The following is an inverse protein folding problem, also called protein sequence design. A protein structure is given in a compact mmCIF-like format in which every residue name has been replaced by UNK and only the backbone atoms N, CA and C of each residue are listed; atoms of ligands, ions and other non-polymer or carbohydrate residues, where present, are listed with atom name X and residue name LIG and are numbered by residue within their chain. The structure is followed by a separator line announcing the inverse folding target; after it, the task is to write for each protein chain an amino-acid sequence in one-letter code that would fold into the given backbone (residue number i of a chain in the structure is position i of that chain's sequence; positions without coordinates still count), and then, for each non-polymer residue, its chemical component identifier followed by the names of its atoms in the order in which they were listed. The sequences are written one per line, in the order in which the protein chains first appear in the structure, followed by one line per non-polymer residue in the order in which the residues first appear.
data_IF_092427818136
#
_entry.id   IF_092427818136
#
_cell.length_a   1.000
_cell.length_b   1.000
_cell.length_c   1.000
_cell.angle_alpha   90.00
_cell.angle_beta   90.00
_cell.angle_gamma   90.00
#
_symmetry.space_group_name_H-M   'P 1'
#
loop_
_entity.id
_entity.type
_entity.pdbx_description
1 polymer ?
#
# COMPACT_ATOMS: atom_id res chain seq x y z
N UNK A 1 9.66 5.93 7.33
CA UNK A 1 8.76 5.95 6.64
C UNK A 1 7.53 5.36 7.75
N UNK A 2 6.29 5.76 7.10
CA UNK A 2 4.88 5.36 7.31
C UNK A 2 3.50 5.29 6.35
N UNK A 3 3.27 4.42 6.15
CA UNK A 3 2.08 4.53 5.62
C UNK A 3 0.90 4.64 6.57
N UNK A 4 -0.16 6.13 5.79
CA UNK A 4 -0.99 6.59 6.67
C UNK A 4 -2.32 6.28 6.10
N UNK A 5 -2.40 5.59 5.14
CA UNK A 5 -3.99 4.89 4.09
C UNK A 5 -3.41 4.24 3.11
N UNK A 6 -4.61 3.30 3.27
CA UNK A 6 -4.23 2.34 1.74
C UNK A 6 -5.19 1.70 1.69
N UNK A 7 -6.14 1.91 0.39
CA UNK A 7 -7.50 1.69 -0.13
C UNK A 7 -7.86 1.63 -1.66
N UNK A 8 -8.64 0.94 -2.01
CA UNK A 8 -9.14 1.02 -3.18
C UNK A 8 -9.83 2.14 -3.63
N UNK A 9 -9.53 2.57 -5.27
CA UNK A 9 -10.53 3.32 -5.53
C UNK A 9 -11.03 2.80 -6.65
N UNK A 10 -12.64 2.31 -6.96
CA UNK A 10 -12.71 1.54 -8.21
C UNK A 10 -11.91 0.42 -8.25
N UNK A 11 -11.02 0.47 -8.90
CA UNK A 11 -10.34 -0.73 -9.54
C UNK A 11 -8.97 -0.48 -9.59
N UNK A 12 -8.89 0.33 -9.24
CA UNK A 12 -7.32 0.98 -8.53
C UNK A 12 -7.28 0.96 -7.39
N UNK A 13 -5.45 0.60 -6.77
CA UNK A 13 -5.11 0.86 -5.09
C UNK A 13 -4.65 2.47 -5.19
N UNK A 14 -4.31 3.09 -4.08
CA UNK A 14 -3.99 4.13 -3.26
C UNK A 14 -3.49 4.15 -2.34
N UNK A 15 -2.02 4.14 -2.46
CA UNK A 15 -1.42 4.15 -1.00
C UNK A 15 -0.88 5.08 -0.60
N UNK A 16 -1.48 6.08 0.59
CA UNK A 16 -0.85 7.28 0.69
C UNK A 16 0.69 7.05 1.96
N UNK A 17 1.37 7.04 1.31
CA UNK A 17 2.71 7.60 2.51
C UNK A 17 3.30 8.36 3.17
N UNK A 18 4.27 8.37 3.88
CA UNK A 18 5.06 9.34 4.33
C UNK A 18 6.23 8.96 4.68
N UNK A 19 7.10 9.71 4.64
CA UNK A 19 8.58 10.21 4.51
C UNK A 19 9.13 10.91 3.87
N UNK A 20 10.64 11.53 4.96
CA UNK A 20 11.13 13.28 4.72
C UNK A 20 10.32 14.20 4.82
N UNK A 21 9.26 13.78 5.52
CA UNK A 21 8.22 15.22 5.69
C UNK A 21 7.37 15.36 4.27
N UNK A 22 7.46 14.66 3.92
CA UNK A 22 6.78 14.44 2.33
C UNK A 22 5.67 13.28 2.56
N UNK A 23 4.61 13.78 1.72
CA UNK A 23 3.31 12.59 1.75
C UNK A 23 3.14 12.16 0.47
N UNK A 24 3.35 11.76 -0.17
CA UNK A 24 3.18 10.48 -1.75
C UNK A 24 2.15 9.97 -1.51
N UNK A 25 1.42 10.04 -2.58
CA UNK A 25 0.13 9.03 -2.78
C UNK A 25 0.48 7.85 -4.29
N UNK A 26 0.46 6.60 -3.64
CA UNK A 26 1.10 5.45 -4.20
C UNK A 26 -0.41 4.99 -5.13
N UNK A 27 -0.69 5.55 -6.66
CA UNK A 27 -1.52 5.12 -7.01
C UNK A 27 -0.97 3.93 -8.11
N UNK A 28 -2.03 2.87 -8.75
CA UNK A 28 -1.54 1.63 -9.23
C UNK A 28 -2.92 0.69 -9.55
N UNK A 29 -3.13 0.57 -10.68
CA UNK A 29 -3.95 -0.20 -11.57
C UNK A 29 -4.53 -0.48 -12.50
N UNK A 30 -5.14 -0.62 -13.68
CA UNK A 30 -6.45 -1.25 -13.01
C UNK A 30 -6.22 -3.07 -12.57
N UNK A 31 -6.40 -2.87 -11.33
CA UNK A 31 -6.48 -4.27 -10.54
C UNK A 31 -7.99 -5.23 -10.40
N UNK A 32 -7.63 -6.26 -11.18
CA UNK A 32 -8.73 -7.05 -11.30
C UNK A 32 -9.42 -7.93 -9.94
N UNK A 33 -10.47 -7.12 -9.27
CA UNK A 33 -11.44 -8.06 -8.17
C UNK A 33 -11.16 -9.27 -8.15
N UNK A 34 -10.59 -9.85 -6.80
CA UNK A 34 -10.11 -11.03 -5.98
C UNK A 34 -11.97 -11.87 -6.27
N UNK A 35 -11.81 -13.47 -6.49
CA UNK A 35 -12.14 -14.09 -7.22
C UNK A 35 -13.82 -14.02 -6.01
N UNK A 36 -13.92 -13.46 -4.70
CA UNK A 36 -14.92 -13.45 -3.46
C UNK A 36 -15.49 -12.27 -3.94
N UNK A 37 -15.25 -10.88 -5.06
CA UNK A 37 -15.32 -9.88 -5.46
C UNK A 37 -15.54 -8.81 -4.83
N UNK A 38 -14.61 -9.25 -2.93
CA UNK A 38 -14.05 -8.24 -2.35
C UNK A 38 -13.07 -7.49 -2.17
N UNK A 39 -12.48 -6.55 -2.55
CA UNK A 39 -11.57 -5.88 -2.83
C UNK A 39 -11.06 -5.22 -0.91
N UNK A 40 -10.72 -5.31 -0.30
CA UNK A 40 -10.34 -5.19 0.81
C UNK A 40 -9.36 -4.17 1.66
N UNK A 41 -7.83 -4.50 1.20
CA UNK A 41 -6.77 -3.33 1.17
C UNK A 41 -5.78 -3.99 0.37
N UNK A 42 -5.41 -2.91 -0.46
CA UNK A 42 -3.89 -3.82 -1.25
C UNK A 42 -2.73 -4.42 -0.44
N UNK A 43 -2.82 -4.00 0.79
CA UNK A 43 -1.82 -4.83 1.39
C UNK A 43 -2.58 -6.34 1.61
N UNK A 44 -3.75 -6.17 2.17
CA UNK A 44 -4.27 -7.77 2.11
C UNK A 44 -4.31 -8.49 1.20
N UNK A 45 -4.99 -7.75 -0.36
CA UNK A 45 -4.89 -8.47 -1.25
C UNK A 45 -4.12 -9.12 -1.94
N UNK A 46 -3.02 -8.40 -1.97
CA UNK A 46 -1.46 -8.51 -2.85
C UNK A 46 -0.50 -7.45 -2.19
N UNK A 47 0.27 -8.16 -1.22
CA UNK A 47 0.67 -7.24 -0.26
C UNK A 47 2.34 -7.16 -1.22
N UNK A 48 2.89 -8.10 -1.93
CA UNK A 48 4.23 -8.12 -2.57
C UNK A 48 3.77 -6.88 -3.87
N UNK A 49 2.44 -7.13 -4.51
CA UNK A 49 2.47 -5.90 -5.64
C UNK A 49 2.56 -4.43 -5.44
N UNK A 50 2.07 -4.09 -4.05
CA UNK A 50 1.69 -3.26 -2.68
C UNK A 50 2.95 -2.52 -2.77
N UNK A 51 4.15 -3.64 -2.11
CA UNK A 51 5.29 -3.03 -1.74
C UNK A 51 6.16 -2.81 -2.98
N UNK A 52 5.92 -3.04 -4.07
CA UNK A 52 6.47 -3.37 -5.21
C UNK A 52 6.36 -1.41 -5.94
N UNK A 53 5.03 -1.51 -6.05
CA UNK A 53 4.60 -0.22 -6.43
C UNK A 53 5.15 0.86 -5.76
N UNK A 54 5.09 0.77 -4.18
CA UNK A 54 6.11 2.02 -3.30
C UNK A 54 7.03 1.71 -3.49
N UNK A 55 7.59 0.94 -3.69
CA UNK A 55 9.21 0.75 -3.95
C UNK A 55 9.66 1.67 -5.30
N UNK A 56 8.79 1.37 -6.63
CA UNK A 56 9.06 1.72 -7.71
C UNK A 56 8.67 3.12 -7.51
N UNK A 57 7.60 3.95 -7.02
CA UNK A 57 6.97 5.43 -6.93
C UNK A 57 7.87 5.87 -6.17
N UNK A 58 8.09 5.49 -5.31
CA UNK A 58 8.86 6.65 -4.24
C UNK A 58 10.68 6.43 -3.79
N UNK A 59 11.14 4.87 -4.13
CA UNK A 59 12.73 5.10 -4.10
C UNK A 59 12.91 4.70 -2.93
N UNK A 60 12.61 4.74 -1.62
CA UNK A 60 12.70 4.53 -0.15
C UNK A 60 13.18 2.85 -0.23
N UNK A 61 14.00 2.58 0.65
CA UNK A 61 14.55 0.92 0.87
C UNK A 61 13.67 0.42 1.22
N UNK A 62 13.60 -0.83 0.80
CA UNK A 62 12.58 -1.60 0.47
C UNK A 62 12.53 -2.45 2.01
N UNK A 63 13.78 -2.36 2.88
CA UNK A 63 13.57 -2.77 4.55
C UNK A 63 12.65 -1.57 5.22
N UNK A 64 12.53 -0.68 4.86
CA UNK A 64 11.98 0.52 5.25
C UNK A 64 10.59 0.20 5.21
N UNK A 65 10.14 -0.02 3.99
CA UNK A 65 9.09 -0.43 3.03
C UNK A 65 8.12 -1.13 3.77
N UNK A 66 9.26 -2.66 3.60
CA UNK A 66 8.71 -3.53 4.76
C UNK A 66 8.25 -3.39 6.59
N UNK A 67 8.80 -2.69 6.83
CA UNK A 67 8.75 -2.20 8.34
C UNK A 67 7.73 -1.43 7.85
N UNK A 68 7.09 -0.35 7.64
CA UNK A 68 5.79 0.25 7.54
C UNK A 68 4.82 -0.02 7.31
N UNK A 69 4.93 -1.43 5.98
CA UNK A 69 3.75 -1.81 6.08
C UNK A 69 3.52 -3.24 6.92
N UNK A 70 4.63 -3.41 7.64
CA UNK A 70 3.96 -4.49 9.40
C UNK A 70 3.42 -3.60 9.80
N UNK A 71 3.83 -2.30 10.20
CA UNK A 71 3.40 -1.46 11.35
C UNK A 71 2.03 -1.49 11.16
N UNK A 72 1.66 -0.63 9.74
CA UNK A 72 0.49 -0.61 8.81
C UNK A 72 -0.74 -1.52 9.44
N UNK A 73 -0.19 -2.79 8.87
CA UNK A 73 -0.73 -4.08 9.19
C UNK A 73 -1.36 -4.25 10.46
N UNK A 74 -0.46 -4.15 11.39
CA UNK A 74 -0.29 -4.33 12.88
C UNK A 74 -1.91 -3.40 13.54
N UNK A 75 -1.64 -2.10 12.98
CA UNK A 75 -2.32 -1.01 13.31
C UNK A 75 -3.53 -0.87 13.35
N UNK A 76 -4.18 -1.97 12.00
CA UNK A 76 -5.26 -2.30 11.29
C UNK A 76 -6.29 -3.57 12.25
N UNK A 77 -5.14 -4.03 13.06
CA UNK A 77 -6.05 -5.39 14.00
C UNK A 77 -6.10 -5.08 15.70
N UNK A 78 -6.52 -3.13 15.76
CA UNK A 78 -7.04 -3.01 16.88
C UNK A 78 -7.90 -2.31 16.67
#
# INVERSE_FOLDING_TARGET
MQILDAKYVGNSASITVQFSGKKVVVEYGPIAPPIDGRMRSPFIDNKDLAMKEILAQTSQLETEIRAAVADYLASQKG
#
